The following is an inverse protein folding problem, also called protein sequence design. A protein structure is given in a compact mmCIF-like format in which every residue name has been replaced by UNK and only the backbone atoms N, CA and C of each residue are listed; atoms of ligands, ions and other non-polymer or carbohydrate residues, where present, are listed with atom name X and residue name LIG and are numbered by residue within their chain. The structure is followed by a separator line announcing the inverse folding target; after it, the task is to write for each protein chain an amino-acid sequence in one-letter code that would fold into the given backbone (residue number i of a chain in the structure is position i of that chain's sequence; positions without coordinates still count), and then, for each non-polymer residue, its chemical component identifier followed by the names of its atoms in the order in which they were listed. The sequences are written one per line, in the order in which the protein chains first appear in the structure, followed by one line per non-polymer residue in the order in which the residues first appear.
data_IF_678513150407
#
_entry.id   IF_678513150407
#
_cell.length_a   1.000
_cell.length_b   1.000
_cell.length_c   1.000
_cell.angle_alpha   90.00
_cell.angle_beta   90.00
_cell.angle_gamma   90.00
#
_symmetry.space_group_name_H-M   'P 1'
#
loop_
_entity.id
_entity.type
_entity.pdbx_description
1 polymer ?
#
# COMPACT_ATOMS: atom_id res chain seq x y z
N UNK A 1 -66.20 -11.34 5.38
CA UNK A 1 -66.49 -12.00 6.94
C UNK A 1 -65.61 -11.26 7.89
N UNK A 2 -65.71 -10.78 8.79
CA UNK A 2 -66.63 -10.51 9.64
C UNK A 2 -64.99 -10.23 11.18
N UNK A 3 -64.90 -8.60 11.25
CA UNK A 3 -65.21 -8.20 12.56
C UNK A 3 -64.89 -9.43 14.19
N UNK A 4 -64.34 -8.59 15.16
CA UNK A 4 -64.60 -7.41 15.71
C UNK A 4 -64.19 -7.01 16.74
N UNK A 5 -62.64 -6.15 17.57
CA UNK A 5 -63.37 -4.62 18.33
C UNK A 5 -63.24 -5.42 19.33
N UNK A 6 -62.76 -4.34 20.87
CA UNK A 6 -63.09 -4.61 21.81
C UNK A 6 -61.45 -4.11 22.80
N UNK A 7 -61.36 -2.58 22.80
CA UNK A 7 -62.26 -1.06 23.51
C UNK A 7 -61.19 -1.77 25.25
N UNK A 8 -60.58 -0.56 25.32
CA UNK A 8 -60.17 0.45 26.65
C UNK A 8 -60.71 -0.07 28.01
N UNK A 9 -59.86 -0.04 28.77
CA UNK A 9 -60.15 0.96 30.24
C UNK A 9 -59.10 1.31 31.22
N UNK A 10 -59.25 2.45 31.31
CA UNK A 10 -58.32 3.35 32.14
C UNK A 10 -58.69 2.90 33.43
N UNK A 11 -57.42 3.19 34.33
CA UNK A 11 -57.62 3.82 35.66
C UNK A 11 -55.93 4.64 36.17
N UNK A 12 -56.17 5.65 36.39
CA UNK A 12 -55.27 6.69 37.47
C UNK A 12 -55.89 6.56 38.97
N UNK A 13 -54.38 6.55 39.50
CA UNK A 13 -54.27 7.25 40.71
C UNK A 13 -53.24 7.66 41.01
N UNK A 14 -53.47 8.66 41.57
CA UNK A 14 -52.30 9.87 42.50
C UNK A 14 -51.85 9.12 43.58
N UNK A 15 -50.61 9.92 44.01
CA UNK A 15 -50.07 9.77 45.37
C UNK A 15 -48.41 10.12 45.45
N UNK A 16 -48.19 11.40 45.66
CA UNK A 16 -47.45 11.94 46.68
C UNK A 16 -46.12 11.37 47.34
N UNK A 17 -44.47 12.08 46.31
CA UNK A 17 -44.60 13.21 47.36
C UNK A 17 -43.16 12.28 47.70
N UNK A 18 -42.01 13.01 47.98
CA UNK A 18 -40.74 12.71 48.73
C UNK A 18 -39.31 13.48 47.87
N UNK A 19 -38.97 14.61 48.57
CA UNK A 19 -37.91 15.76 48.16
C UNK A 19 -36.61 14.84 48.52
N UNK A 20 -35.08 14.57 47.73
CA UNK A 20 -34.31 14.75 47.93
C UNK A 20 -33.34 14.93 47.00
N UNK A 21 -32.34 16.00 47.33
CA UNK A 21 -31.64 17.13 46.91
C UNK A 21 -30.10 15.98 46.75
N UNK A 22 -29.88 16.51 45.67
CA UNK A 22 -28.00 16.36 45.61
C UNK A 22 -27.26 15.49 44.47
N UNK A 23 -27.03 15.66 43.67
CA UNK A 23 -26.10 15.53 42.93
C UNK A 23 -25.74 15.45 41.67
N UNK A 24 -25.27 16.74 41.40
CA UNK A 24 -24.39 16.72 39.88
C UNK A 24 -23.58 15.95 39.84
N UNK A 25 -23.44 15.08 39.56
CA UNK A 25 -21.96 14.24 38.69
C UNK A 25 -22.18 14.91 37.35
N UNK A 26 -21.42 15.54 37.26
CA UNK A 26 -20.31 15.79 36.34
C UNK A 26 -19.30 14.88 35.32
N UNK A 27 -20.19 13.95 34.75
CA UNK A 27 -19.39 13.07 34.05
C UNK A 27 -18.84 13.15 32.90
N UNK A 28 -17.52 14.52 33.37
CA UNK A 28 -16.41 14.50 32.40
C UNK A 28 -15.74 13.54 31.62
N UNK A 29 -16.24 13.32 30.30
CA UNK A 29 -15.99 12.75 29.19
C UNK A 29 -14.39 12.68 29.53
N UNK A 30 -13.60 11.90 29.85
CA UNK A 30 -12.41 11.89 29.59
C UNK A 30 -12.08 11.23 28.30
N UNK A 31 -11.56 12.71 27.09
CA UNK A 31 -10.66 12.71 26.12
C UNK A 31 -10.13 12.00 26.25
N UNK A 32 -9.72 10.41 25.74
CA UNK A 32 -8.63 9.76 25.68
C UNK A 32 -7.63 10.73 25.03
N UNK A 33 -6.24 10.91 25.85
CA UNK A 33 -5.16 11.85 25.48
C UNK A 33 -4.51 10.47 24.60
N UNK A 34 -4.80 10.63 23.07
CA UNK A 34 -3.63 10.21 22.42
C UNK A 34 -2.66 10.77 22.74
N UNK A 35 -1.62 9.75 23.37
CA UNK A 35 0.15 10.16 23.10
C UNK A 35 0.40 10.44 21.91
N UNK A 36 1.02 11.21 21.40
CA UNK A 36 1.32 11.22 20.21
C UNK A 36 2.51 9.92 19.84
N UNK A 37 1.80 9.14 19.06
CA UNK A 37 2.77 7.60 18.74
C UNK A 37 3.74 8.52 17.41
N UNK A 38 4.87 8.33 18.26
CA UNK A 38 5.67 8.33 17.31
C UNK A 38 6.94 7.04 17.12
N UNK A 39 7.04 7.30 15.58
CA UNK A 39 8.22 6.04 15.08
C UNK A 39 9.06 6.48 14.88
N UNK A 40 9.66 5.46 15.10
CA UNK A 40 11.47 5.20 14.40
C UNK A 40 11.58 5.65 13.15
N UNK A 41 12.29 6.19 12.46
CA UNK A 41 12.47 6.47 11.22
C UNK A 41 14.22 6.81 11.54
N UNK A 42 14.93 5.95 10.75
CA UNK A 42 16.12 5.81 10.89
C UNK A 42 16.64 6.07 12.31
N UNK A 43 15.77 5.66 13.09
CA UNK A 43 16.29 5.57 14.40
C UNK A 43 15.92 6.93 15.01
N UNK A 44 15.36 8.09 14.41
CA UNK A 44 14.80 9.15 14.92
C UNK A 44 12.87 9.27 15.28
N UNK A 45 13.22 9.36 16.32
CA UNK A 45 11.72 9.44 16.64
C UNK A 45 10.50 10.31 15.89
N UNK A 46 9.76 10.03 15.22
CA UNK A 46 8.69 11.08 14.81
C UNK A 46 7.27 10.66 14.80
N UNK A 47 6.34 11.66 14.80
CA UNK A 47 4.77 11.38 14.08
C UNK A 47 4.60 10.96 12.82
N UNK A 48 4.42 9.83 12.81
CA UNK A 48 3.77 9.51 11.27
C UNK A 48 2.98 10.54 10.68
N UNK A 49 1.93 11.34 11.54
CA UNK A 49 1.30 12.89 10.75
C UNK A 49 2.37 13.67 10.10
N UNK A 50 3.67 13.99 10.49
CA UNK A 50 4.81 14.60 10.39
C UNK A 50 5.83 14.38 9.67
N UNK A 51 5.55 12.92 8.78
CA UNK A 51 6.04 12.43 8.20
C UNK A 51 5.66 12.64 6.44
N UNK A 52 6.20 13.41 5.40
CA UNK A 52 6.18 13.64 4.14
C UNK A 52 6.27 12.27 3.36
N UNK A 53 5.42 11.25 3.12
CA UNK A 53 6.30 9.82 2.68
C UNK A 53 4.45 8.88 3.15
N UNK A 54 4.58 7.40 2.38
CA UNK A 54 3.14 6.34 2.94
C UNK A 54 4.21 5.65 3.51
N UNK A 55 3.24 5.55 4.96
CA UNK A 55 3.74 4.97 6.54
C UNK A 55 2.43 4.39 7.00
N UNK A 56 2.92 3.24 7.28
CA UNK A 56 2.15 1.62 7.73
C UNK A 56 2.70 2.04 9.22
N UNK A 57 1.45 1.91 10.22
CA UNK A 57 1.98 2.10 11.70
C UNK A 57 1.17 1.22 12.21
N UNK A 58 1.74 0.58 13.02
CA UNK A 58 1.62 -0.67 13.99
C UNK A 58 0.49 -1.43 13.29
N UNK A 59 0.22 -2.21 12.29
CA UNK A 59 -0.48 -2.78 11.45
C UNK A 59 -0.54 -3.81 12.25
N UNK A 60 -1.42 -4.59 12.28
CA UNK A 60 -2.15 -5.77 12.89
C UNK A 60 -2.96 -6.48 11.94
N UNK A 61 -3.35 -7.55 11.43
CA UNK A 61 -3.88 -8.53 10.97
C UNK A 61 -4.47 -9.87 11.33
N UNK A 62 -5.61 -10.05 11.47
CA UNK A 62 -5.82 -11.39 12.33
C UNK A 62 -7.10 -12.44 11.09
N UNK A 63 -6.48 -13.16 10.68
CA UNK A 63 -7.43 -14.34 9.91
C UNK A 63 -8.06 -15.35 10.81
N UNK A 64 -9.26 -15.03 11.28
CA UNK A 64 -10.00 -16.03 12.04
C UNK A 64 -9.42 -16.16 13.32
N UNK A 65 -8.83 -16.98 14.03
CA UNK A 65 -7.86 -17.25 14.96
C UNK A 65 -6.41 -17.13 15.05
N UNK A 66 -6.09 -16.83 13.31
CA UNK A 66 -4.38 -16.95 13.56
C UNK A 66 -3.76 -15.73 12.95
N UNK A 67 -3.07 -15.18 13.90
CA UNK A 67 -2.68 -13.66 13.51
C UNK A 67 -1.40 -13.57 12.42
N UNK A 68 -1.50 -12.97 11.30
CA UNK A 68 -0.80 -12.48 10.20
C UNK A 68 0.13 -11.53 10.04
N UNK A 69 -0.26 -10.86 10.28
CA UNK A 69 0.58 -9.65 10.96
C UNK A 69 0.28 -9.02 12.21
N UNK A 70 1.25 -8.99 12.96
CA UNK A 70 0.75 -8.55 14.67
C UNK A 70 1.25 -6.85 14.57
N UNK A 71 2.47 -6.22 14.67
CA UNK A 71 3.04 -5.29 14.90
C UNK A 71 4.26 -5.25 13.70
N UNK A 72 3.49 -4.17 12.79
CA UNK A 72 4.34 -3.82 11.39
C UNK A 72 4.46 -2.33 11.15
N UNK A 73 5.40 -1.48 11.52
CA UNK A 73 5.71 -0.48 10.97
C UNK A 73 6.55 -0.15 9.72
N UNK A 74 6.22 0.29 9.09
CA UNK A 74 6.94 0.63 7.63
C UNK A 74 6.98 1.70 7.23
N UNK A 75 7.77 2.36 6.66
CA UNK A 75 7.29 3.59 5.53
C UNK A 75 8.42 3.80 4.26
N UNK A 76 7.87 4.48 3.28
CA UNK A 76 8.74 5.01 2.09
C UNK A 76 8.54 6.65 1.92
N UNK A 77 9.96 6.79 1.69
CA UNK A 77 9.82 8.31 1.17
C UNK A 77 9.56 8.38 -0.27
N UNK A 78 9.05 9.52 -0.86
CA UNK A 78 9.09 10.10 -2.40
C UNK A 78 10.75 9.89 -2.84
N UNK A 79 10.75 9.37 -3.90
CA UNK A 79 12.18 9.13 -4.20
C UNK A 79 13.24 8.41 -3.55
N UNK A 80 12.15 7.08 -2.84
CA UNK A 80 13.32 6.13 -2.20
C UNK A 80 12.41 5.17 -2.93
N UNK A 81 13.33 3.85 -2.97
CA UNK A 81 12.92 2.73 -3.27
C UNK A 81 12.83 1.60 -1.60
N UNK A 82 12.23 0.93 -1.10
CA UNK A 82 12.52 0.12 -0.39
C UNK A 82 11.64 -1.24 -0.21
N UNK A 83 12.51 -2.14 0.17
CA UNK A 83 12.29 -3.91 0.13
C UNK A 83 11.41 -4.12 1.33
N UNK A 84 10.52 -5.11 1.22
CA UNK A 84 9.42 -5.44 2.16
C UNK A 84 9.55 -7.19 2.14
N UNK A 85 11.09 -7.59 2.33
CA UNK A 85 11.49 -8.74 2.54
C UNK A 85 10.74 -9.78 3.71
N UNK A 86 11.52 -11.12 3.05
CA UNK A 86 11.02 -12.23 4.59
C UNK A 86 10.42 -13.52 3.62
N UNK A 87 10.62 -14.59 4.82
CA UNK A 87 10.04 -15.71 4.43
C UNK A 87 8.85 -15.71 3.97
N UNK A 88 8.28 -17.22 3.58
CA UNK A 88 6.82 -17.69 3.18
C UNK A 88 6.12 -17.24 4.31
N UNK A 89 5.15 -16.73 4.37
CA UNK A 89 3.93 -16.77 4.90
C UNK A 89 4.32 -15.69 6.68
N UNK A 90 5.25 -15.05 6.46
CA UNK A 90 6.00 -13.61 7.40
C UNK A 90 4.96 -12.44 7.28
N UNK A 91 3.84 -12.68 6.24
CA UNK A 91 3.43 -11.43 6.38
C UNK A 91 3.23 -10.28 5.53
N UNK A 92 3.97 -10.49 4.37
CA UNK A 92 4.25 -9.51 3.33
C UNK A 92 3.28 -8.95 2.46
N UNK A 93 2.83 -10.34 2.06
CA UNK A 93 1.49 -9.66 0.85
C UNK A 93 0.06 -9.12 1.55
N UNK A 94 -0.15 -9.54 2.90
CA UNK A 94 -1.04 -9.13 3.70
C UNK A 94 -0.50 -7.29 3.98
N UNK A 95 0.48 -7.34 4.83
CA UNK A 95 0.89 -5.54 4.65
C UNK A 95 0.72 -4.75 3.58
N UNK A 96 0.90 -5.06 2.00
CA UNK A 96 1.23 -4.84 0.62
C UNK A 96 -0.43 -4.75 0.77
N UNK A 97 -1.34 -5.71 0.84
CA UNK A 97 -3.17 -5.47 0.63
C UNK A 97 -3.27 -4.81 1.90
N UNK A 98 -2.73 -4.42 3.17
CA UNK A 98 -3.67 -3.57 3.89
C UNK A 98 -3.19 -2.17 3.24
N UNK A 99 -1.98 -2.10 2.69
CA UNK A 99 -1.17 -0.43 2.37
C UNK A 99 -2.47 -0.28 1.12
N UNK A 100 -2.20 -1.36 -0.01
CA UNK A 100 -3.15 -0.55 -1.11
C UNK A 100 -4.47 -0.79 -0.75
N UNK A 101 -5.33 -0.70 0.38
CA UNK A 101 -6.41 -0.55 0.76
C UNK A 101 -7.80 -2.45 0.32
N UNK A 102 -6.94 -2.99 -0.38
CA UNK A 102 -7.57 -3.92 -0.65
C UNK A 102 -8.28 -4.78 0.46
N UNK A 103 -7.16 -4.87 1.86
CA UNK A 103 -7.82 -5.68 3.24
C UNK A 103 -7.61 -4.37 4.39
N UNK A 104 -8.44 -4.61 4.89
CA UNK A 104 -8.75 -3.65 6.06
C UNK A 104 -7.83 -3.90 7.33
N UNK A 105 -7.20 -2.94 8.09
CA UNK A 105 -6.23 -3.29 8.95
C UNK A 105 -6.95 -3.99 10.51
N UNK A 106 -6.48 -5.23 11.24
CA UNK A 106 -7.62 -4.74 12.30
C UNK A 106 -7.18 -3.84 13.55
N UNK A 107 -5.82 -3.44 13.50
CA UNK A 107 -4.85 -2.81 14.33
C UNK A 107 -4.23 -1.79 13.64
N UNK A 108 -3.62 -0.50 13.93
CA UNK A 108 -2.81 0.19 13.46
C UNK A 108 -3.41 1.19 12.54
N UNK A 109 -2.62 2.16 12.00
CA UNK A 109 -2.94 3.03 10.68
C UNK A 109 -2.25 3.24 9.47
N UNK A 110 -2.67 3.72 8.43
CA UNK A 110 -1.75 4.23 7.40
C UNK A 110 -2.08 5.58 7.04
N UNK A 111 -0.78 6.14 6.94
CA UNK A 111 -0.66 7.65 6.53
C UNK A 111 0.08 7.86 5.15
N UNK A 112 -0.63 9.08 4.41
CA UNK A 112 -0.18 8.94 2.70
C UNK A 112 0.11 11.10 3.34
N UNK A 113 1.39 11.48 2.89
CA UNK A 113 1.74 12.66 3.59
C UNK A 113 0.81 13.24 4.58
N UNK A 114 1.01 12.80 5.88
CA UNK A 114 0.24 12.87 7.03
C UNK A 114 -0.76 12.98 6.97
N UNK A 115 -1.94 12.64 6.16
CA UNK A 115 -3.04 12.65 5.69
C UNK A 115 -3.33 11.10 6.30
N UNK A 116 -4.04 10.52 7.06
CA UNK A 116 -4.78 9.31 7.49
C UNK A 116 -5.80 9.03 6.29
N UNK A 117 -5.23 7.47 6.00
CA UNK A 117 -6.15 6.81 4.78
C UNK A 117 -6.56 5.48 5.03
N UNK A 118 -6.37 4.85 6.36
CA UNK A 118 -6.91 3.67 7.03
C UNK A 118 -8.06 3.05 6.42
N UNK A 119 -8.78 3.79 6.28
CA UNK A 119 -10.30 3.76 6.08
C UNK A 119 -10.77 3.69 4.66
N UNK A 120 -10.10 4.62 3.64
CA UNK A 120 -9.81 4.68 2.08
C UNK A 120 -9.86 3.13 1.64
N UNK A 121 -10.83 3.01 0.86
CA UNK A 121 -10.83 1.73 -0.13
C UNK A 121 -9.95 2.26 -1.16
N UNK A 122 -9.59 1.28 -1.86
CA UNK A 122 -8.50 1.31 -3.41
C UNK A 122 -8.24 2.27 -3.68
N UNK A 123 -9.44 2.24 -4.48
CA UNK A 123 -9.89 3.64 -5.50
C UNK A 123 -9.63 5.31 -5.02
N UNK A 124 -9.56 5.14 -3.66
CA UNK A 124 -9.41 6.58 -3.30
C UNK A 124 -8.38 6.68 -2.89
N UNK A 125 -7.40 5.91 -2.44
CA UNK A 125 -6.19 5.54 -2.25
C UNK A 125 -4.94 5.78 -3.47
N UNK A 126 -5.73 5.38 -4.57
CA UNK A 126 -5.21 5.51 -5.96
C UNK A 126 -5.41 7.04 -6.43
N UNK A 127 -6.40 7.70 -5.90
CA UNK A 127 -6.52 9.25 -6.21
C UNK A 127 -5.92 10.10 -5.66
N UNK A 128 -5.32 9.36 -4.27
CA UNK A 128 -5.02 10.19 -3.53
C UNK A 128 -3.01 9.78 -4.18
N UNK A 129 -2.86 9.01 -4.86
CA UNK A 129 -1.71 9.26 -5.44
C UNK A 129 -0.81 8.11 -5.11
N UNK A 130 -1.32 6.72 -4.90
CA UNK A 130 -0.96 5.73 -4.21
C UNK A 130 -1.11 4.31 -5.39
N UNK A 131 -0.14 3.96 -6.36
CA UNK A 131 -0.08 3.22 -7.90
C UNK A 131 0.07 1.80 -6.82
N UNK A 132 -0.59 0.91 -7.26
CA UNK A 132 -0.26 -0.39 -7.60
C UNK A 132 -0.05 -1.10 -8.63
N UNK A 133 0.81 -1.95 -8.89
CA UNK A 133 1.27 -3.25 -9.81
C UNK A 133 1.46 -4.47 -9.37
N UNK A 134 0.36 -5.43 -9.80
CA UNK A 134 -0.19 -6.65 -8.72
C UNK A 134 1.37 -7.73 -9.59
N UNK A 135 1.49 -8.96 -8.78
CA UNK A 135 2.07 -9.58 -9.48
C UNK A 135 1.83 -10.58 -10.59
N UNK A 136 0.20 -10.72 -10.92
CA UNK A 136 -0.03 -11.15 -12.42
C UNK A 136 -0.12 -9.83 -13.08
N UNK A 137 0.00 -10.23 -14.72
CA UNK A 137 -0.19 -9.35 -15.42
C UNK A 137 -1.68 -8.65 -15.44
N UNK A 138 -2.24 -7.30 -15.43
CA UNK A 138 -2.90 -6.09 -14.92
C UNK A 138 -3.07 -5.90 -16.41
N UNK A 139 -2.78 -6.05 -17.71
CA UNK A 139 -3.52 -5.39 -19.15
C UNK A 139 -4.03 -6.19 -19.32
N UNK A 140 -5.19 -5.01 -19.81
CA UNK A 140 -6.07 -5.22 -20.76
C UNK A 140 -6.20 -5.74 -22.12
N UNK A 141 -5.87 -7.06 -21.51
CA UNK A 141 -5.96 -7.80 -23.15
C UNK A 141 -6.55 -7.66 -24.19
N UNK A 142 -7.45 -7.24 -24.39
CA UNK A 142 -8.44 -7.28 -25.48
C UNK A 142 -8.30 -5.47 -26.15
N UNK A 143 -7.30 -4.59 -25.59
CA UNK A 143 -6.86 -3.43 -25.98
C UNK A 143 -5.50 -3.09 -26.77
N UNK A 144 -5.33 -2.34 -27.55
CA UNK A 144 -3.94 -1.94 -27.92
C UNK A 144 -2.93 -0.99 -26.48
N UNK A 145 -1.77 -1.09 -26.88
CA UNK A 145 -0.95 -0.48 -26.06
C UNK A 145 -1.55 1.18 -25.66
N UNK A 146 -1.85 1.66 -26.87
CA UNK A 146 -2.36 2.66 -26.36
C UNK A 146 -3.41 3.24 -25.28
N UNK A 147 -4.73 2.28 -26.12
CA UNK A 147 -5.93 2.19 -25.43
C UNK A 147 -5.62 1.86 -24.15
N UNK A 148 -4.58 0.63 -23.71
CA UNK A 148 -4.40 0.84 -22.38
C UNK A 148 -3.79 1.88 -21.56
N UNK A 149 -3.39 2.78 -22.16
CA UNK A 149 -2.69 3.91 -21.36
C UNK A 149 -3.87 4.83 -21.31
N UNK A 150 -4.69 5.25 -22.96
CA UNK A 150 -5.42 6.18 -22.65
C UNK A 150 -6.67 5.71 -21.76
N UNK A 151 -7.12 4.57 -21.85
CA UNK A 151 -8.26 4.39 -20.64
C UNK A 151 -8.28 4.49 -19.40
N UNK A 152 -7.03 4.42 -18.79
CA UNK A 152 -6.26 5.16 -17.44
C UNK A 152 -6.49 7.25 -17.98
N UNK A 153 -6.67 7.44 -18.85
CA UNK A 153 -6.07 8.71 -18.64
C UNK A 153 -7.24 9.20 -18.72
N UNK A 154 -8.77 8.89 -19.86
CA UNK A 154 -9.58 9.25 -19.56
C UNK A 154 -10.61 10.08 -18.45
N UNK A 155 -10.18 8.34 -16.99
CA UNK A 155 -10.57 8.84 -16.01
C UNK A 155 -10.21 9.79 -15.39
N UNK A 156 -8.98 10.12 -15.79
CA UNK A 156 -8.21 11.47 -14.60
C UNK A 156 -8.03 12.68 -15.44
N UNK A 157 -8.28 12.71 -16.78
CA UNK A 157 -7.86 14.09 -17.03
C UNK A 157 -8.97 14.32 -18.38
N UNK A 158 -9.73 15.80 -18.21
CA UNK A 158 -11.19 15.75 -18.98
C UNK A 158 -10.33 16.44 -20.33
N UNK A 159 -9.28 16.90 -20.37
CA UNK A 159 -8.83 17.34 -21.91
C UNK A 159 -8.21 16.77 -22.68
N UNK A 160 -8.59 16.81 -23.93
CA UNK A 160 -8.32 16.00 -24.53
C UNK A 160 -7.31 16.26 -25.32
N UNK A 161 -6.63 17.25 -25.46
CA UNK A 161 -4.83 17.71 -25.91
C UNK A 161 -4.34 17.01 -25.11
N UNK A 162 -4.42 17.50 -23.79
CA UNK A 162 -3.50 17.04 -22.37
C UNK A 162 -3.00 14.99 -22.17
N UNK A 163 -4.17 14.69 -22.77
CA UNK A 163 -4.73 13.44 -22.66
C UNK A 163 -3.29 12.53 -23.88
N UNK A 164 -4.04 13.34 -24.85
CA UNK A 164 -3.01 12.79 -26.17
C UNK A 164 -1.23 13.46 -25.60
N UNK A 165 -1.10 14.29 -25.42
CA UNK A 165 0.54 14.98 -25.42
C UNK A 165 0.94 13.93 -23.73
N UNK A 166 -0.05 13.75 -23.18
CA UNK A 166 0.53 12.58 -22.16
C UNK A 166 1.10 11.51 -22.73
N UNK A 167 -0.04 10.87 -23.31
CA UNK A 167 0.00 9.54 -24.05
C UNK A 167 1.24 9.35 -24.54
N UNK A 168 1.53 10.03 -25.67
CA UNK A 168 2.96 10.41 -26.28
C UNK A 168 4.07 10.46 -25.46
N UNK A 169 4.01 10.76 -24.52
CA UNK A 169 5.77 11.28 -23.43
C UNK A 169 5.40 10.00 -22.88
N UNK A 170 4.24 9.18 -22.38
CA UNK A 170 4.31 7.77 -21.71
C UNK A 170 4.94 6.90 -22.48
N UNK A 171 4.26 6.88 -23.64
CA UNK A 171 4.59 5.94 -24.51
C UNK A 171 6.43 6.22 -24.71
N UNK A 172 6.75 7.60 -25.24
CA UNK A 172 8.41 7.75 -25.33
C UNK A 172 9.15 7.23 -23.77
N UNK A 173 8.51 7.95 -22.97
CA UNK A 173 9.63 7.63 -21.55
C UNK A 173 9.65 6.01 -21.38
N UNK A 174 9.25 5.31 -21.84
CA UNK A 174 9.06 3.87 -21.24
C UNK A 174 9.46 2.84 -23.13
N UNK A 175 9.91 3.74 -23.84
CA UNK A 175 10.47 3.06 -25.07
C UNK A 175 9.30 2.39 -26.02
N UNK A 176 8.22 2.61 -25.81
CA UNK A 176 7.21 1.52 -26.41
C UNK A 176 6.01 2.23 -27.33
N UNK A 177 6.48 3.60 -28.02
CA UNK A 177 5.81 4.19 -28.97
C UNK A 177 6.10 3.46 -30.63
N UNK A 178 6.79 2.42 -30.55
CA UNK A 178 6.83 1.75 -31.94
C UNK A 178 5.77 0.53 -31.58
N UNK A 179 5.29 0.23 -30.39
CA UNK A 179 4.15 -0.49 -29.74
C UNK A 179 2.83 -0.10 -29.74
N UNK A 180 2.63 1.19 -30.13
CA UNK A 180 1.12 1.73 -29.61
C UNK A 180 0.35 1.50 -30.39
N UNK A 181 0.12 0.47 -31.57
CA UNK A 181 -0.95 -0.32 -32.40
C UNK A 181 -1.10 -1.11 -32.01
N UNK A 182 0.15 -1.84 -31.39
CA UNK A 182 0.17 -3.31 -31.57
C UNK A 182 -0.92 -3.92 -30.04
N UNK A 183 -1.54 -5.12 -30.38
CA UNK A 183 -2.41 -5.49 -29.12
C UNK A 183 -1.33 -6.31 -28.04
N UNK A 184 -2.08 -5.83 -26.76
CA UNK A 184 -1.67 -6.23 -25.73
C UNK A 184 -1.07 -7.71 -25.33
N UNK A 185 -1.68 -8.74 -26.18
CA UNK A 185 -1.34 -9.92 -25.80
C UNK A 185 -0.10 -10.13 -26.80
N UNK A 186 0.52 -9.40 -27.89
CA UNK A 186 1.13 -10.13 -28.71
C UNK A 186 2.80 -9.27 -27.63
N UNK A 187 2.74 -8.90 -27.13
CA UNK A 187 3.80 -8.13 -26.11
C UNK A 187 4.48 -9.23 -25.12
N UNK A 188 6.27 -8.58 -25.26
CA UNK A 188 6.97 -9.66 -24.55
C UNK A 188 6.31 -9.09 -23.18
N UNK A 189 7.05 -10.14 -22.26
CA UNK A 189 6.72 -9.96 -21.03
C UNK A 189 7.44 -8.58 -20.10
N UNK A 190 8.53 -8.03 -20.79
CA UNK A 190 9.16 -6.66 -20.56
C UNK A 190 8.73 -5.63 -21.58
N UNK A 191 8.44 -5.44 -22.69
CA UNK A 191 7.42 -4.70 -23.13
C UNK A 191 5.94 -4.66 -22.29
N UNK A 192 5.54 -5.74 -21.77
CA UNK A 192 4.36 -5.61 -21.24
C UNK A 192 4.11 -4.76 -19.64
N UNK A 193 5.22 -5.30 -19.06
CA UNK A 193 5.72 -4.51 -17.61
C UNK A 193 5.93 -3.39 -18.22
N UNK A 194 6.02 -2.29 -18.93
CA UNK A 194 6.68 -1.29 -19.38
C UNK A 194 5.50 -0.36 -19.35
N UNK A 195 4.40 -0.90 -20.21
CA UNK A 195 3.29 -0.31 -20.63
C UNK A 195 1.80 -0.64 -19.10
N UNK A 196 2.41 -1.73 -18.35
CA UNK A 196 1.44 -1.67 -17.13
C UNK A 196 2.20 -0.42 -16.20
N UNK A 197 3.37 0.00 -16.01
CA UNK A 197 4.07 0.91 -15.67
C UNK A 197 3.65 2.28 -15.98
N UNK A 198 4.01 2.76 -17.46
CA UNK A 198 3.14 3.37 -17.82
C UNK A 198 1.66 3.72 -17.64
N UNK A 199 1.04 2.88 -18.30
CA UNK A 199 -0.36 2.85 -17.56
C UNK A 199 -0.93 3.24 -15.97
N UNK A 200 -0.16 2.73 -15.01
CA UNK A 200 -0.09 3.16 -13.79
C UNK A 200 0.41 4.75 -13.47
N UNK A 201 1.17 5.20 -13.90
CA UNK A 201 1.85 6.57 -13.89
C UNK A 201 1.08 7.38 -14.62
N UNK A 202 -0.06 7.23 -15.63
CA UNK A 202 -0.98 7.74 -16.18
C UNK A 202 -2.02 8.69 -15.06
N UNK A 203 -1.76 7.85 -13.91
CA UNK A 203 -2.43 8.73 -12.65
C UNK A 203 -1.63 9.16 -11.56
N UNK A 204 -0.94 9.94 -12.39
CA UNK A 204 0.26 10.54 -11.75
C UNK A 204 0.41 10.37 -10.57
N UNK A 205 1.29 9.02 -9.63
CA UNK A 205 1.04 8.74 -8.45
C UNK A 205 2.56 9.39 -7.83
N UNK A 206 2.49 9.39 -6.35
CA UNK A 206 3.41 10.17 -5.34
C UNK A 206 3.97 8.51 -4.60
N UNK A 207 3.70 7.38 -5.13
CA UNK A 207 4.25 5.87 -4.46
C UNK A 207 3.26 5.18 -5.14
N UNK A 208 4.06 4.24 -5.52
CA UNK A 208 4.35 2.84 -6.45
C UNK A 208 4.19 1.72 -5.67
N UNK A 209 3.55 0.58 -5.36
CA UNK A 209 3.36 -0.94 -4.63
C UNK A 209 3.75 -1.93 -5.88
N UNK A 210 5.01 -2.21 -5.79
CA UNK A 210 5.42 -3.12 -6.74
C UNK A 210 5.10 -4.93 -6.65
N UNK A 211 4.60 -5.58 -6.29
CA UNK A 211 4.31 -6.88 -5.72
C UNK A 211 5.04 -7.70 -6.67
N UNK A 212 6.20 -8.31 -6.28
CA UNK A 212 7.12 -9.56 -7.00
C UNK A 212 7.14 -9.25 -8.36
N UNK A 213 7.82 -7.93 -8.38
CA UNK A 213 8.35 -7.40 -9.85
C UNK A 213 9.23 -8.61 -10.34
N UNK A 214 9.74 -9.01 -9.73
CA UNK A 214 11.16 -9.51 -10.69
C UNK A 214 10.22 -11.59 -10.58
N UNK A 215 9.29 -11.97 -10.07
CA UNK A 215 8.96 -13.20 -9.89
C UNK A 215 8.63 -13.73 -11.12
N UNK A 216 9.82 -14.64 -11.36
CA UNK A 216 9.76 -15.66 -12.93
C UNK A 216 10.16 -15.16 -14.35
N UNK A 217 10.94 -13.28 -13.92
CA UNK A 217 11.36 -12.93 -14.82
C UNK A 217 12.80 -13.92 -14.86
N UNK A 218 13.57 -13.61 -16.34
CA UNK A 218 15.05 -13.66 -17.09
C UNK A 218 15.88 -13.02 -16.42
N UNK A 219 17.33 -13.42 -15.74
CA UNK A 219 18.24 -11.88 -15.55
C UNK A 219 18.20 -10.67 -16.36
N UNK A 220 17.76 -11.57 -17.85
CA UNK A 220 18.19 -9.36 -18.88
C UNK A 220 16.66 -9.05 -18.12
N UNK A 221 15.60 -9.19 -17.84
CA UNK A 221 14.64 -8.73 -17.31
C UNK A 221 14.61 -8.25 -16.47
N UNK A 222 15.75 -9.06 -15.12
CA UNK A 222 15.81 -8.29 -13.98
C UNK A 222 16.85 -6.44 -14.21
N UNK A 223 17.35 -6.35 -15.10
CA UNK A 223 17.67 -5.20 -15.15
C UNK A 223 17.11 -4.31 -15.77
N UNK A 224 16.07 -5.09 -16.63
CA UNK A 224 15.04 -3.83 -16.78
C UNK A 224 13.99 -3.15 -15.68
N UNK A 225 13.67 -3.71 -14.90
CA UNK A 225 13.15 -3.81 -13.79
C UNK A 225 13.68 -2.78 -12.58
N UNK A 226 15.42 -2.97 -12.39
CA UNK A 226 16.22 -1.92 -12.07
C UNK A 226 16.04 -0.58 -12.54
N UNK A 227 16.23 -0.59 -14.37
CA UNK A 227 16.20 1.01 -14.65
C UNK A 227 14.81 1.62 -14.38
N UNK A 228 13.65 0.72 -14.35
CA UNK A 228 12.60 1.11 -14.37
C UNK A 228 12.17 1.79 -12.84
N UNK A 229 12.91 1.26 -11.99
CA UNK A 229 12.80 1.41 -10.25
C UNK A 229 13.78 2.67 -10.33
N UNK A 230 14.88 2.79 -10.90
CA UNK A 230 15.75 4.02 -10.49
C UNK A 230 14.75 5.37 -11.07
N UNK A 231 14.48 5.01 -12.73
CA UNK A 231 13.65 6.10 -13.25
C UNK A 231 12.26 6.56 -12.21
N UNK A 232 11.96 5.92 -11.69
CA UNK A 232 10.85 6.13 -10.66
C UNK A 232 11.22 6.95 -9.47
N UNK A 233 12.74 6.78 -8.94
CA UNK A 233 12.92 7.75 -7.90
C UNK A 233 13.05 9.32 -8.45
N UNK A 234 13.92 8.74 -9.47
CA UNK A 234 14.36 10.39 -10.41
C UNK A 234 12.98 11.21 -10.47
N UNK A 235 11.60 10.87 -10.52
CA UNK A 235 10.83 11.16 -10.62
C UNK A 235 10.05 11.88 -9.55
N UNK A 236 10.57 11.45 -8.45
CA UNK A 236 10.65 11.78 -7.06
C UNK A 236 9.19 10.52 -6.19
N UNK A 237 9.02 9.47 -7.08
CA UNK A 237 8.33 8.33 -6.87
C UNK A 237 8.80 7.44 -5.71
N UNK A 238 7.92 7.35 -4.76
CA UNK A 238 8.48 6.46 -3.60
C UNK A 238 7.92 4.91 -4.15
N UNK A 239 8.98 4.19 -4.34
CA UNK A 239 8.43 2.85 -4.61
C UNK A 239 8.96 1.85 -3.20
N UNK A 240 7.46 0.94 -2.82
CA UNK A 240 7.34 -0.34 -2.03
C UNK A 240 7.61 -1.00 -2.71
N UNK A 241 8.71 -2.44 -2.73
CA UNK A 241 8.56 -3.37 -3.62
C UNK A 241 8.58 -4.75 -2.43
N UNK A 242 7.74 -5.72 -2.75
CA UNK A 242 7.80 -7.11 -2.62
C UNK A 242 8.11 -8.10 -3.02
N UNK A 243 9.14 -8.69 -2.86
CA UNK A 243 9.76 -9.76 -4.03
C UNK A 243 10.35 -11.06 -2.83
N UNK A 244 10.51 -12.55 -3.60
CA UNK A 244 10.82 -13.30 -3.08
C UNK A 244 12.40 -14.00 -3.35
N UNK A 245 12.82 -12.61 -4.40
CA UNK A 245 14.48 -12.57 -5.11
C UNK A 245 14.89 -11.61 -4.44
N UNK A 246 15.39 -12.20 -2.99
CA UNK A 246 16.07 -11.40 -1.96
C UNK A 246 17.32 -10.62 -2.71
N UNK A 247 18.20 -11.76 -3.43
CA UNK A 247 19.64 -11.14 -4.01
C UNK A 247 19.55 -9.70 -4.60
N UNK A 248 18.32 -9.55 -6.11
CA UNK A 248 18.10 -9.26 -6.68
C UNK A 248 17.35 -7.66 -6.46
N UNK A 249 16.32 -8.05 -5.64
CA UNK A 249 15.48 -7.04 -5.22
C UNK A 249 16.08 -6.44 -3.73
N UNK A 250 17.75 -6.65 -2.98
CA UNK A 250 18.27 -5.82 -2.14
C UNK A 250 19.10 -5.13 -2.97
N UNK A 251 19.93 -5.10 -4.58
CA UNK A 251 20.51 -4.32 -5.14
C UNK A 251 19.40 -3.47 -6.10
N UNK A 252 18.44 -3.43 -6.01
CA UNK A 252 17.37 -2.21 -6.84
C UNK A 252 16.92 -1.40 -5.15
N UNK A 253 16.85 -2.10 -3.87
CA UNK A 253 16.45 -0.83 -3.71
C UNK A 253 17.10 0.04 -2.17
N UNK A 254 16.93 1.25 -1.85
CA UNK A 254 17.81 1.78 -0.61
C UNK A 254 17.94 1.31 0.34
N UNK A 255 16.69 0.51 1.13
CA UNK A 255 16.42 0.24 2.26
C UNK A 255 15.83 -0.96 1.82
N UNK A 256 15.43 -1.69 3.12
CA UNK A 256 14.52 -3.20 3.34
C UNK A 256 14.35 -3.11 4.65
N UNK A 257 12.50 -3.60 4.95
CA UNK A 257 12.36 -4.12 6.18
C UNK A 257 12.32 -5.59 6.02
N UNK A 258 12.95 -6.55 6.93
CA UNK A 258 12.91 -7.77 6.54
C UNK A 258 11.78 -8.41 7.89
N UNK A 259 10.30 -8.89 7.13
CA UNK A 259 9.40 -9.49 8.15
C UNK A 259 9.61 -10.44 8.77
N UNK A 260 9.36 -11.02 9.69
CA UNK A 260 9.50 -12.69 10.52
C UNK A 260 8.15 -12.92 11.36
N UNK A 261 7.45 -13.66 11.17
CA UNK A 261 6.54 -14.52 11.69
C UNK A 261 5.43 -13.19 11.92
N UNK A 262 5.08 -11.59 11.08
CA UNK A 262 4.35 -10.95 11.55
C UNK A 262 4.57 -9.51 11.98
N UNK A 263 5.64 -9.53 12.56
CA UNK A 263 6.45 -8.38 12.96
C UNK A 263 8.00 -8.04 12.01
N UNK A 264 8.41 -6.55 12.33
CA UNK A 264 9.59 -6.42 11.74
C UNK A 264 10.76 -6.93 12.32
N UNK A 265 11.67 -8.25 11.78
CA UNK A 265 12.71 -8.52 12.09
C UNK A 265 13.91 -7.45 12.21
N UNK A 266 14.12 -6.80 11.14
CA UNK A 266 15.42 -5.79 10.79
C UNK A 266 14.69 -4.67 10.09
N UNK A 267 15.11 -3.45 10.39
CA UNK A 267 15.27 -2.33 9.21
C UNK A 267 16.85 -2.19 8.75
N UNK A 268 17.11 -1.68 7.52
CA UNK A 268 18.47 -1.26 7.18
C UNK A 268 18.58 -1.19 5.60
N UNK A 269 20.05 -0.92 5.40
CA UNK A 269 20.10 -0.80 4.16
C UNK A 269 20.53 -2.10 4.12
N UNK A 270 20.99 -2.37 2.35
CA UNK A 270 20.79 -3.69 2.15
C UNK A 270 22.19 -4.41 2.50
N UNK A 271 23.14 -3.60 2.70
CA UNK A 271 24.44 -4.19 3.56
C UNK A 271 24.35 -4.35 5.16
N UNK A 272 23.48 -3.56 5.83
CA UNK A 272 23.70 -3.93 6.66
C UNK A 272 22.42 -5.32 7.28
N UNK A 273 21.15 -5.53 6.32
CA UNK A 273 20.44 -6.06 6.30
C UNK A 273 21.27 -7.96 6.08
N UNK A 274 22.59 -7.96 5.00
CA UNK A 274 22.68 -8.74 4.77
C UNK A 274 23.82 -8.90 5.97
N UNK A 275 24.17 -8.45 6.62
CA UNK A 275 25.30 -8.43 7.57
C UNK A 275 25.01 -8.86 9.03
N UNK A 276 23.50 -8.71 9.09
CA UNK A 276 22.69 -9.08 10.32
C UNK A 276 22.67 -10.42 10.33
N UNK A 277 23.10 -10.93 11.87
CA UNK A 277 23.21 -12.29 11.88
C UNK A 277 21.77 -13.36 12.19
N UNK A 278 20.65 -12.52 12.55
CA UNK A 278 19.56 -12.96 12.81
C UNK A 278 18.77 -12.70 11.25
N UNK A 279 19.08 -12.06 10.23
CA UNK A 279 18.12 -12.12 9.15
C UNK A 279 19.18 -13.42 8.64
N UNK A 280 20.21 -13.34 8.92
CA UNK A 280 20.68 -14.85 8.02
C UNK A 280 20.62 -15.97 8.59
N UNK A 281 20.30 -15.96 10.37
CA UNK A 281 19.81 -17.54 10.36
C UNK A 281 18.25 -17.91 10.27
N UNK A 282 17.61 -16.93 9.56
CA UNK A 282 16.36 -16.84 9.82
C UNK A 282 15.64 -16.99 8.56
N UNK A 283 16.17 -16.08 7.70
CA UNK A 283 16.17 -15.89 6.30
C UNK A 283 16.84 -16.30 5.01
N UNK A 284 17.99 -15.39 5.04
CA UNK A 284 19.61 -15.66 3.74
C UNK A 284 20.41 -16.98 3.72
N UNK A 285 19.95 -17.20 5.35
CA UNK A 285 21.14 -18.46 5.34
C UNK A 285 22.73 -17.51 5.22
N UNK A 286 23.88 -18.34 6.12
CA UNK A 286 24.74 -18.26 6.36
C UNK A 286 25.99 -17.61 5.41
N UNK A 287 25.49 -18.26 3.83
CA UNK A 287 26.47 -18.70 3.01
C UNK A 287 25.91 -17.23 1.88
N UNK A 288 25.24 -16.52 2.20
CA UNK A 288 24.61 -15.30 1.52
C UNK A 288 25.45 -14.31 1.45
N UNK A 289 25.67 -13.79 0.04
CA UNK A 289 26.54 -12.72 -0.13
C UNK A 289 26.09 -11.72 -1.22
N UNK A 290 25.89 -10.41 -1.32
CA UNK A 290 25.22 -9.83 -2.41
C UNK A 290 26.27 -9.95 -3.66
#
# INVERSE_FOLDING_TARGET
MSKRNGAAKHRQSNGQGGTGQGGKGQGTASAGQHTPHTIMVHGVAVDPRAIDGLVAYHLGKQYRTRPVVRDVTIGVRRGEAVGLLGPNGAGKTTCFYMITGLVRPDAGAIYLDGAEVTEQPMYERARSGVGYLPQEASIFRGMTVEQNIMAVLEVVDRDSASRRAKLDRLLGEFSVSHLRKAPALALSGGERRRVEIARCLATNPHYILLDEPLAGIDPIAVADIRDIVSHLKDRGIGVLITDHNVRDTLEIVDRAYILHEGEVLREGTPQEIVADAAVRRVYLGESFTL
#
